data_IF_567310533929
#
_entry.id   IF_567310533929
#
_cell.length_a   1.000
_cell.length_b   1.000
_cell.length_c   1.000
_cell.angle_alpha   90.00
_cell.angle_beta   90.00
_cell.angle_gamma   90.00
#
_symmetry.space_group_name_H-M   'P 1'
#
loop_
_entity.id
_entity.type
_entity.pdbx_description
1 polymer ?
#
# COMPACT_ATOMS: atom_id res chain seq x y z
N UNK A 1 -3.05 -9.69 -21.84
CA UNK A 1 -1.38 -9.56 -21.12
C UNK A 1 -0.85 -8.32 -21.56
N UNK A 2 -0.67 -8.45 -23.06
CA UNK A 2 0.56 -7.46 -23.78
C UNK A 2 0.69 -6.35 -23.29
N UNK A 3 -0.40 -5.58 -23.72
CA UNK A 3 -0.78 -4.01 -22.94
C UNK A 3 -0.78 -3.79 -21.77
N UNK A 4 -0.89 -5.04 -21.01
CA UNK A 4 -0.62 -4.45 -19.26
C UNK A 4 1.23 -4.54 -19.37
N UNK A 5 1.50 -5.39 -19.49
CA UNK A 5 3.29 -5.61 -19.84
C UNK A 5 3.76 -4.31 -20.01
N UNK A 6 3.29 -4.06 -21.30
CA UNK A 6 3.96 -2.73 -21.66
C UNK A 6 3.76 -1.06 -20.80
N UNK A 7 2.99 -1.30 -20.43
CA UNK A 7 2.29 -0.06 -19.73
C UNK A 7 3.12 -0.31 -18.21
N UNK A 8 3.08 -1.39 -17.58
CA UNK A 8 4.34 -1.69 -16.53
C UNK A 8 5.67 -1.73 -16.91
N UNK A 9 6.04 -2.25 -17.97
CA UNK A 9 7.32 -1.95 -18.17
C UNK A 9 7.81 -0.26 -18.57
N UNK A 10 6.90 0.61 -18.93
CA UNK A 10 7.41 2.10 -19.08
C UNK A 10 7.39 2.46 -17.45
N UNK A 11 6.37 2.26 -16.71
CA UNK A 11 6.15 2.33 -15.44
C UNK A 11 7.40 2.20 -14.57
N UNK A 12 7.52 0.42 -14.57
CA UNK A 12 8.65 0.14 -14.08
C UNK A 12 10.61 0.89 -14.35
N UNK A 13 10.17 1.59 -15.64
CA UNK A 13 11.69 2.59 -15.59
C UNK A 13 11.33 3.84 -15.07
N UNK A 14 10.82 4.26 -15.07
CA UNK A 14 10.18 5.64 -14.28
C UNK A 14 10.46 5.30 -12.60
N UNK A 15 9.92 4.18 -12.24
CA UNK A 15 10.17 3.77 -10.95
C UNK A 15 12.36 3.75 -10.48
N UNK A 16 12.25 2.85 -11.38
CA UNK A 16 14.41 2.73 -11.59
C UNK A 16 14.85 4.14 -11.42
N UNK A 17 14.58 4.90 -12.45
CA UNK A 17 15.39 6.03 -12.73
C UNK A 17 14.70 7.16 -11.55
N UNK A 18 13.89 7.37 -10.92
CA UNK A 18 13.63 7.79 -9.54
C UNK A 18 13.71 7.59 -8.49
N UNK A 19 14.56 6.53 -8.51
CA UNK A 19 14.29 5.33 -7.13
C UNK A 19 13.09 5.34 -6.18
N UNK A 20 12.35 4.90 -7.05
CA UNK A 20 11.21 4.41 -6.68
C UNK A 20 10.54 3.31 -6.38
N UNK A 21 10.29 2.81 -4.95
CA UNK A 21 10.04 1.31 -4.68
C UNK A 21 8.62 0.48 -6.03
N UNK A 22 8.72 0.15 -6.73
CA UNK A 22 7.46 -0.79 -7.27
C UNK A 22 7.17 -1.78 -7.08
N UNK A 23 5.92 -1.38 -6.26
CA UNK A 23 4.88 -2.39 -5.73
C UNK A 23 3.50 -3.04 -6.75
N UNK A 24 3.76 -4.27 -6.61
CA UNK A 24 2.62 -4.87 -7.75
C UNK A 24 1.74 -5.64 -7.07
N UNK A 25 0.13 -5.09 -7.22
CA UNK A 25 -1.10 -5.42 -6.22
C UNK A 25 -1.30 -6.65 -7.15
N UNK A 26 -1.18 -7.99 -5.65
CA UNK A 26 -2.14 -9.14 -6.58
C UNK A 26 -1.21 -9.81 -7.53
N UNK A 27 -0.35 -9.74 -8.48
CA UNK A 27 0.18 -9.98 -9.39
C UNK A 27 1.73 -10.79 -9.40
N UNK A 28 2.03 -11.74 -8.53
CA UNK A 28 3.26 -12.08 -8.23
C UNK A 28 3.89 -12.25 -9.53
N UNK A 29 3.23 -13.07 -10.50
CA UNK A 29 3.99 -13.50 -11.86
C UNK A 29 4.18 -12.32 -12.23
N UNK A 30 3.26 -11.28 -12.45
CA UNK A 30 3.89 -10.56 -13.01
C UNK A 30 5.30 -9.53 -12.44
N UNK A 31 5.21 -9.31 -11.38
CA UNK A 31 6.02 -8.85 -10.24
C UNK A 31 7.64 -9.39 -10.39
N UNK A 32 7.76 -10.89 -10.50
CA UNK A 32 8.47 -12.07 -11.42
C UNK A 32 9.73 -11.28 -12.29
N UNK A 33 8.75 -10.71 -13.35
CA UNK A 33 9.61 -9.87 -14.32
C UNK A 33 10.09 -8.85 -14.29
N UNK A 34 10.23 -8.08 -13.31
CA UNK A 34 10.41 -6.71 -12.64
C UNK A 34 11.35 -6.70 -11.66
N UNK A 35 13.04 -6.86 -12.05
CA UNK A 35 13.62 -6.73 -10.82
C UNK A 35 13.91 -5.34 -9.99
N UNK A 36 14.01 -6.02 -7.98
CA UNK A 36 13.84 -5.21 -7.39
C UNK A 36 12.04 -5.06 -6.92
N UNK A 37 10.91 -5.01 -8.05
CA UNK A 37 9.43 -4.86 -7.57
C UNK A 37 9.18 -5.69 -6.48
N UNK A 38 8.03 -5.34 -5.55
CA UNK A 38 7.49 -6.27 -4.48
C UNK A 38 6.25 -6.36 -5.26
N UNK A 39 5.70 -7.18 -4.06
CA UNK A 39 4.00 -7.52 -4.44
C UNK A 39 3.53 -7.18 -3.04
N UNK A 40 2.09 -6.67 -3.52
CA UNK A 40 1.24 -6.39 -2.50
C UNK A 40 0.06 -7.04 -2.56
N UNK A 41 -0.38 -8.32 -1.33
CA UNK A 41 -1.38 -9.17 -1.42
C UNK A 41 -2.22 -9.34 -0.38
N UNK A 42 -2.95 -9.94 -0.34
CA UNK A 42 -4.00 -10.32 0.87
C UNK A 42 -4.64 -11.77 1.45
N UNK A 43 -4.96 -11.51 1.75
CA UNK A 43 -5.68 -13.13 2.31
C UNK A 43 -5.95 -14.14 1.48
N UNK A 44 -6.40 -13.94 0.21
CA UNK A 44 -7.04 -15.11 -0.70
C UNK A 44 -6.06 -14.82 -1.52
N UNK A 45 -5.02 -14.48 -1.59
CA UNK A 45 -3.80 -14.59 -2.44
C UNK A 45 -3.19 -15.82 -2.37
N UNK A 46 -2.75 -16.47 -2.97
CA UNK A 46 -1.19 -17.58 -2.32
C UNK A 46 -0.27 -17.94 -0.78
N UNK A 47 -0.35 -18.81 -0.65
CA UNK A 47 0.60 -18.75 0.38
C UNK A 47 1.78 -17.57 0.23
N UNK A 48 1.96 -16.81 1.69
CA UNK A 48 3.70 -16.35 0.89
C UNK A 48 4.73 -17.25 0.19
N UNK A 49 4.94 -18.31 1.33
CA UNK A 49 6.05 -19.52 0.94
C UNK A 49 6.49 -19.67 -0.68
N UNK A 50 4.89 -19.89 -1.20
CA UNK A 50 4.49 -19.94 -2.83
C UNK A 50 5.13 -18.67 -3.94
N UNK A 51 4.64 -17.48 -3.24
CA UNK A 51 4.95 -16.21 -3.84
C UNK A 51 6.58 -15.87 -3.60
N UNK A 52 6.97 -16.11 -2.73
CA UNK A 52 8.52 -16.20 -2.18
C UNK A 52 9.15 -16.87 -3.49
N UNK A 53 8.48 -18.32 -3.95
CA UNK A 53 9.29 -19.16 -4.31
C UNK A 53 9.06 -18.60 -6.06
N UNK A 54 8.21 -17.90 -6.07
CA UNK A 54 8.56 -17.03 -7.81
C UNK A 54 8.84 -15.73 -7.70
N UNK A 55 9.08 -15.21 -6.80
CA UNK A 55 9.84 -13.68 -6.81
C UNK A 55 11.13 -13.63 -6.55
N UNK A 56 11.51 -14.31 -5.55
CA UNK A 56 12.47 -14.52 -4.73
C UNK A 56 12.16 -13.97 -3.09
N UNK A 57 13.17 -14.39 -2.39
CA UNK A 57 13.26 -14.52 -1.12
C UNK A 57 13.25 -12.92 -0.67
N UNK A 58 14.03 -12.07 -1.20
CA UNK A 58 14.45 -10.26 -0.78
C UNK A 58 13.76 -9.34 -1.44
N UNK A 59 12.81 -9.82 -2.05
CA UNK A 59 11.67 -8.70 -2.48
C UNK A 59 10.34 -8.27 -1.45
N UNK A 60 10.38 -7.17 -1.42
CA UNK A 60 9.22 -6.67 -0.65
C UNK A 60 7.90 -7.45 -0.84
N UNK A 61 7.34 -7.41 0.36
CA UNK A 61 5.68 -8.42 0.32
C UNK A 61 5.08 -7.36 1.36
N UNK A 62 4.24 -6.85 1.09
CA UNK A 62 3.06 -5.80 1.93
C UNK A 62 1.79 -7.35 1.74
N UNK A 63 1.02 -6.75 2.54
CA UNK A 63 -0.32 -7.71 3.24
C UNK A 63 -1.35 -6.72 3.46
N UNK A 64 -2.32 -6.95 2.81
CA UNK A 64 -3.57 -6.18 3.30
C UNK A 64 -4.20 -7.29 4.25
N UNK A 65 -4.67 -6.63 5.81
CA UNK A 65 -5.03 -7.03 6.86
C UNK A 65 -6.41 -6.70 6.59
N UNK A 66 -7.27 -5.87 5.68
CA UNK A 66 -8.60 -4.83 5.65
C UNK A 66 -8.56 -4.65 6.80
N UNK A 67 -9.87 -4.78 7.58
CA UNK A 67 -10.38 -4.54 9.18
C UNK A 67 -10.00 -5.25 9.81
N UNK A 68 -9.39 -6.85 9.52
CA UNK A 68 -9.75 -7.46 10.44
C UNK A 68 -8.33 -7.89 11.35
N UNK A 69 -8.73 -8.08 12.66
CA UNK A 69 -7.15 -8.09 13.46
C UNK A 69 -6.50 -9.56 13.15
N UNK A 70 -5.20 -9.42 13.06
CA UNK A 70 -4.31 -10.70 12.73
C UNK A 70 -3.64 -10.30 13.00
N UNK A 71 -2.67 -11.49 13.52
CA UNK A 71 -1.34 -11.52 14.50
C UNK A 71 -0.14 -11.65 13.22
N UNK A 72 0.17 -10.01 13.47
CA UNK A 72 1.46 -9.29 12.91
C UNK A 72 2.67 -9.78 13.00
N UNK A 73 3.04 -10.89 14.27
CA UNK A 73 4.16 -11.43 14.73
C UNK A 73 4.46 -12.85 13.56
N UNK A 74 3.30 -13.27 13.12
CA UNK A 74 3.30 -14.58 12.03
C UNK A 74 3.72 -13.55 11.07
N UNK A 75 2.50 -12.74 10.45
CA UNK A 75 3.25 -11.85 9.36
C UNK A 75 4.33 -11.56 9.27
N UNK A 76 5.24 -11.42 10.22
CA UNK A 76 6.32 -10.86 10.12
C UNK A 76 7.69 -12.13 10.11
N UNK A 77 7.21 -13.30 10.73
CA UNK A 77 7.90 -14.82 10.50
C UNK A 77 8.00 -14.87 9.81
N UNK A 78 6.98 -14.95 8.47
CA UNK A 78 6.54 -15.58 7.16
C UNK A 78 7.18 -14.52 6.23
N UNK A 79 7.72 -13.75 6.88
CA UNK A 79 8.64 -12.75 6.03
C UNK A 79 8.00 -11.14 5.18
N UNK A 80 6.70 -10.46 5.63
CA UNK A 80 5.64 -9.71 5.42
C UNK A 80 6.93 -8.50 5.65
N UNK A 81 6.73 -7.47 4.74
CA UNK A 81 7.76 -6.42 5.37
C UNK A 81 6.55 -5.71 5.67
N UNK A 82 5.97 -5.22 5.66
CA UNK A 82 4.62 -4.48 5.66
C UNK A 82 3.35 -4.61 5.68
N UNK A 83 2.47 -4.28 6.43
CA UNK A 83 1.08 -4.05 6.33
C UNK A 83 0.66 -3.55 6.00
N UNK A 84 -1.36 -3.63 5.74
CA UNK A 84 -1.53 -1.79 5.05
C UNK A 84 -3.34 -2.52 5.92
N UNK A 85 -3.53 -1.03 6.36
CA UNK A 85 -5.22 -1.59 7.08
C UNK A 85 -6.22 -0.55 6.34
N UNK A 86 -7.10 -0.48 6.52
CA UNK A 86 -8.35 -0.15 5.17
C UNK A 86 -10.02 -0.86 5.12
N UNK A 87 -10.91 -0.24 4.85
CA UNK A 87 -10.74 1.53 4.34
C UNK A 87 -10.78 2.36 5.67
N UNK A 88 -9.94 3.31 5.52
CA UNK A 88 -9.55 4.47 6.81
C UNK A 88 -11.28 5.38 6.34
N UNK A 89 -11.82 5.33 5.30
CA UNK A 89 -12.61 6.18 5.27
C UNK A 89 -13.24 5.83 3.63
N UNK A 90 -14.40 6.04 3.29
CA UNK A 90 -15.38 5.41 2.00
C UNK A 90 -14.69 5.93 1.00
N UNK A 91 -14.30 4.81 0.18
CA UNK A 91 -13.75 4.61 -1.20
C UNK A 91 -13.99 4.61 -2.53
N UNK A 92 -14.50 4.98 -3.39
CA UNK A 92 -15.32 5.16 -4.71
C UNK A 92 -14.06 4.02 -5.04
N UNK A 93 -13.23 3.71 -5.07
CA UNK A 93 -12.40 1.87 -5.35
C UNK A 93 -13.04 1.04 -5.55
N UNK A 94 -12.83 0.83 -3.95
CA UNK A 94 -13.48 -0.48 -3.02
C UNK A 94 -14.82 0.12 -3.06
N UNK A 95 -16.11 0.06 -3.10
CA UNK A 95 -17.36 0.31 -2.89
C UNK A 95 -18.28 -0.58 -1.93
N UNK A 96 -17.36 -1.76 -1.41
CA UNK A 96 -17.67 -2.80 -0.74
C UNK A 96 -16.80 -2.81 0.47
N UNK A 97 -15.97 -2.19 0.75
CA UNK A 97 -15.05 -2.12 1.84
C UNK A 97 -15.76 -1.10 2.90
N UNK A 98 -16.17 -1.66 4.29
CA UNK A 98 -16.54 -1.51 5.23
C UNK A 98 -15.30 -0.33 5.81
N UNK A 99 -15.54 1.03 6.27
CA UNK A 99 -14.53 1.71 7.02
C UNK A 99 -13.90 1.16 8.30
N UNK A 100 -12.60 1.29 8.77
CA UNK A 100 -12.12 1.12 10.08
C UNK A 100 -12.92 1.88 11.31
N UNK A 101 -13.52 1.51 12.25
CA UNK A 101 -13.60 1.96 13.31
C UNK A 101 -12.25 2.39 13.87
N UNK A 102 -12.24 3.13 14.95
CA UNK A 102 -10.77 4.24 15.35
C UNK A 102 -10.26 2.89 16.60
N UNK A 103 -11.17 1.81 17.40
CA UNK A 103 -10.75 0.94 17.68
C UNK A 103 -9.87 0.10 17.12
N UNK A 104 -10.48 0.10 15.63
CA UNK A 104 -9.93 -1.13 15.21
C UNK A 104 -8.21 -0.98 14.78
N UNK A 105 -7.75 0.62 14.25
CA UNK A 105 -6.75 1.64 13.96
C UNK A 105 -6.38 1.25 15.10
N UNK A 106 -6.59 1.52 16.61
CA UNK A 106 -5.59 2.18 17.76
C UNK A 106 -4.97 0.30 17.88
N UNK A 107 -5.43 -0.82 17.77
CA UNK A 107 -5.36 -2.39 18.37
C UNK A 107 -3.97 -1.95 17.22
N UNK A 108 -4.41 -1.72 15.60
CA UNK A 108 -2.57 -2.34 15.30
C UNK A 108 -1.59 -0.74 15.50
N UNK A 109 -2.02 0.26 15.76
CA UNK A 109 -1.05 1.31 16.32
C UNK A 109 -0.26 0.87 17.46
N UNK A 110 -1.07 0.25 18.21
CA UNK A 110 0.39 -0.79 19.50
C UNK A 110 1.26 -1.66 19.66
N UNK A 111 0.91 -2.10 18.12
CA UNK A 111 1.88 -2.74 17.81
C UNK A 111 3.37 -2.34 16.31
N UNK A 112 4.15 -2.12 16.86
CA UNK A 112 5.12 -1.55 16.28
C UNK A 112 6.33 -2.41 15.65
N UNK A 113 6.06 -3.62 15.71
CA UNK A 113 7.45 -4.58 14.69
C UNK A 113 7.24 -4.29 13.68
N UNK A 114 5.97 -4.29 12.70
CA UNK A 114 5.98 -4.62 10.97
C UNK A 114 5.65 -3.14 10.99
N UNK A 115 6.37 -2.14 9.51
CA UNK A 115 5.79 -1.08 9.02
C UNK A 115 4.50 -1.24 8.67
N UNK A 116 3.52 0.28 9.31
CA UNK A 116 2.00 0.23 9.08
C UNK A 116 1.84 1.09 7.83
N UNK A 117 0.99 0.68 6.91
CA UNK A 117 0.39 1.72 5.46
C UNK A 117 -1.21 1.72 6.20
N UNK A 118 -1.59 2.50 6.18
CA UNK A 118 -3.35 3.56 6.37
C UNK A 118 -3.85 3.58 4.69
N UNK A 119 -4.74 2.91 4.40
CA UNK A 119 -5.27 2.90 3.27
C UNK A 119 -6.69 3.09 2.83
N UNK A 120 -7.21 3.76 2.06
CA UNK A 120 -8.50 3.51 1.73
C UNK A 120 -9.40 5.11 1.89
N UNK A 121 -9.99 5.80 1.11
CA UNK A 121 -10.73 6.60 0.87
C UNK A 121 -9.79 8.45 1.67
N UNK A 122 -8.52 8.11 0.93
CA UNK A 122 -7.33 8.96 1.90
C UNK A 122 -7.84 10.52 0.96
N UNK A 123 -7.49 11.28 1.73
CA UNK A 123 -7.57 12.82 0.44
C UNK A 123 -7.45 13.93 1.63
N UNK A 124 -7.69 15.21 1.05
CA UNK A 124 -6.81 16.00 1.56
C UNK A 124 -7.77 16.52 2.36
N UNK A 125 -9.29 16.05 3.36
CA UNK A 125 -10.13 16.60 3.80
C UNK A 125 -9.96 15.84 5.24
N UNK A 126 -8.95 14.49 4.92
CA UNK A 126 -8.95 13.34 5.89
C UNK A 126 -7.17 13.15 6.32
N UNK A 127 -6.73 13.24 5.39
CA UNK A 127 -5.13 13.21 5.40
C UNK A 127 -4.48 12.98 7.22
N UNK A 128 -4.67 14.81 7.67
CA UNK A 128 -4.18 14.66 9.04
C UNK A 128 -4.96 14.10 9.99
N UNK A 129 -5.99 13.93 9.88
CA UNK A 129 -6.86 12.60 10.58
C UNK A 129 -6.60 11.06 10.71
N UNK A 130 -5.78 10.70 9.70
CA UNK A 130 -4.85 9.14 9.15
C UNK A 130 -3.54 9.60 9.97
N UNK A 131 -2.75 10.30 9.68
CA UNK A 131 -1.23 11.12 10.37
C UNK A 131 -1.56 10.91 12.19
N UNK A 132 -2.70 11.27 12.43
CA UNK A 132 -2.98 11.15 14.13
C UNK A 132 -2.60 9.60 14.80
N UNK A 133 -2.60 8.78 13.88
CA UNK A 133 -2.29 7.18 14.40
C UNK A 133 -0.73 6.97 13.91
N UNK A 134 0.02 8.27 13.47
CA UNK A 134 1.36 7.87 13.45
C UNK A 134 1.83 6.21 12.12
N UNK A 135 1.08 6.56 11.40
CA UNK A 135 1.28 5.28 10.36
C UNK A 135 2.82 5.57 9.44
N UNK A 136 3.60 4.32 9.02
CA UNK A 136 4.86 4.55 8.75
C UNK A 136 4.72 4.93 7.44
N UNK A 137 3.61 4.18 6.71
CA UNK A 137 3.56 4.46 5.10
C UNK A 137 1.95 5.19 5.46
N UNK A 138 1.67 6.02 3.96
CA UNK A 138 0.36 6.29 3.69
C UNK A 138 -0.06 5.99 2.18
N UNK A 139 -1.00 5.32 2.05
CA UNK A 139 -1.40 5.02 0.82
C UNK A 139 -2.86 5.79 -0.14
N UNK A 140 -2.43 6.61 -1.12
CA UNK A 140 -3.69 7.51 -1.60
C UNK A 140 -3.90 7.17 -3.09
N UNK A 141 -5.16 6.52 -3.40
CA UNK A 141 -5.07 6.29 -4.82
C UNK A 141 -6.23 7.94 -5.51
N UNK A 142 -7.74 7.75 -5.02
CA UNK A 142 -8.23 8.66 -5.69
C UNK A 142 -8.26 9.92 -5.35
N UNK A 143 -7.91 10.31 -3.74
CA UNK A 143 -7.43 11.22 -3.55
C UNK A 143 -6.87 12.33 -4.55
N UNK A 144 -5.43 11.86 -5.39
CA UNK A 144 -4.34 12.04 -6.13
C UNK A 144 -4.64 11.91 -7.85
N UNK A 145 -5.56 11.25 -7.73
CA UNK A 145 -5.89 10.51 -9.91
C UNK A 145 -6.97 10.45 -10.05
N UNK A 146 -8.36 11.22 -9.08
CA UNK A 146 -9.43 11.73 -9.58
C UNK A 146 -9.69 13.01 -9.19
N UNK A 147 -8.82 13.69 -10.24
CA UNK A 147 -8.73 15.32 -10.72
C UNK A 147 -8.04 15.25 -12.06
N UNK A 148 -7.78 16.48 -12.65
CA UNK A 148 -7.55 17.03 -14.06
C UNK A 148 -5.68 16.51 -13.85
N UNK A 149 -5.16 16.11 -14.55
CA UNK A 149 -3.99 15.90 -15.08
C UNK A 149 -2.52 17.12 -14.64
N UNK A 150 -3.28 17.84 -14.92
CA UNK A 150 -2.63 19.75 -13.99
C UNK A 150 -2.23 20.06 -12.89
N UNK A 151 -3.28 19.05 -11.87
CA UNK A 151 -3.75 19.08 -10.61
C UNK A 151 -2.97 18.61 -9.90
N UNK A 152 -2.57 16.62 -10.43
CA UNK A 152 -1.75 16.08 -9.85
C UNK A 152 -0.57 16.29 -8.94
N UNK A 153 0.36 17.45 -9.35
CA UNK A 153 1.84 17.52 -8.81
C UNK A 153 1.65 18.63 -7.87
N UNK A 154 0.40 19.44 -7.66
CA UNK A 154 0.17 20.87 -6.82
C UNK A 154 -0.26 19.75 -5.59
N UNK A 155 -1.03 18.81 -5.70
CA UNK A 155 -1.93 17.77 -4.57
C UNK A 155 -0.87 16.76 -3.93
N UNK A 156 -0.34 16.52 -4.62
CA UNK A 156 1.17 15.25 -4.45
C UNK A 156 2.11 16.04 -3.26
N UNK A 157 2.56 17.31 -4.07
CA UNK A 157 3.19 18.58 -3.09
C UNK A 157 2.48 18.79 -2.00
N UNK A 158 1.43 19.17 -1.79
CA UNK A 158 0.66 19.33 -0.52
C UNK A 158 0.28 17.99 0.19
N UNK A 159 0.22 16.99 -0.39
CA UNK A 159 0.29 15.83 0.65
C UNK A 159 1.47 15.62 1.38
N UNK A 160 1.99 15.63 0.66
CA UNK A 160 4.12 15.71 1.26
C UNK A 160 4.36 16.79 2.18
N UNK A 161 3.74 18.05 2.11
CA UNK A 161 3.89 19.35 3.00
C UNK A 161 2.71 18.42 4.76
N UNK A 162 2.05 17.87 4.29
CA UNK A 162 1.42 17.54 5.61
C UNK A 162 1.86 16.30 6.38
N UNK A 163 2.60 15.81 5.68
CA UNK A 163 2.96 14.32 5.71
C UNK A 163 4.53 14.41 6.63
N UNK A 164 4.95 15.61 6.05
CA UNK A 164 6.60 15.51 6.49
C UNK A 164 6.23 16.95 8.05
N UNK A 165 5.26 17.04 7.87
CA UNK A 165 5.04 18.33 8.74
C UNK A 165 4.29 17.52 10.41
N UNK A 166 4.06 16.32 10.07
CA UNK A 166 3.58 15.30 10.95
C UNK A 166 4.39 14.21 11.27
N UNK A 167 5.53 13.63 10.26
CA UNK A 167 6.64 12.58 10.71
C UNK A 167 7.57 12.97 11.94
#
# INVERSE_FOLDING_TARGET
MRKKRYLLGEIYKYCVNFDVQLIINNDYNLASLYEGSGVHIGKRDLPIKLIKSVIGTDRLIGFSCGGEIIDLNQLKENGISYYSIGAFAKSLTKTNAEELTQETIKKYCDNNDLPMCIIGGLDMSNIESAMKYRPNMIAICNGIFNQDKDRIKETIKKFQEIIDAKS
#
